data_IF_727426304565
#
_entry.id   IF_727426304565
#
_cell.length_a   1.000
_cell.length_b   1.000
_cell.length_c   1.000
_cell.angle_alpha   90.00
_cell.angle_beta   90.00
_cell.angle_gamma   90.00
#
_symmetry.space_group_name_H-M   'P 1'
#
loop_
_entity.id
_entity.type
_entity.pdbx_description
1 polymer ?
#
# COMPACT_ATOMS: atom_id res chain seq x y z
N UNK A 1 -9.30 -21.98 -5.66
CA UNK A 1 -8.24 -20.70 -5.61
C UNK A 1 -7.79 -21.38 -4.46
N UNK A 2 -5.97 -21.28 -5.39
CA UNK A 2 -5.26 -21.12 -3.69
C UNK A 2 -4.65 -20.33 -4.07
N UNK A 3 -4.36 -19.65 -2.84
CA UNK A 3 -3.47 -18.34 -2.58
C UNK A 3 -2.16 -18.98 -2.75
N UNK A 4 -1.09 -18.75 -3.07
CA UNK A 4 0.37 -18.66 -3.23
C UNK A 4 1.05 -17.33 -2.69
N UNK A 5 1.47 -16.99 -1.29
CA UNK A 5 2.17 -15.63 -1.24
C UNK A 5 3.35 -16.06 -1.79
N UNK A 6 3.70 -14.92 -2.51
CA UNK A 6 4.91 -14.18 -3.35
C UNK A 6 6.37 -15.18 -1.97
N UNK A 7 7.04 -15.80 -2.11
CA UNK A 7 7.54 -16.55 -1.35
C UNK A 7 9.25 -15.00 -1.19
N UNK A 8 9.11 -14.78 -0.12
CA UNK A 8 9.81 -13.73 0.31
C UNK A 8 11.50 -14.28 -0.18
N UNK A 9 11.93 -13.76 -1.09
CA UNK A 9 13.80 -14.32 -1.36
C UNK A 9 14.11 -13.62 -0.44
N UNK A 10 14.30 -14.08 0.94
CA UNK A 10 14.74 -13.58 2.01
C UNK A 10 16.56 -13.51 1.86
N UNK A 11 16.72 -12.15 1.28
CA UNK A 11 18.29 -11.49 1.91
C UNK A 11 18.09 -11.69 3.19
N UNK A 12 19.11 -12.16 4.04
CA UNK A 12 19.74 -11.68 4.85
C UNK A 12 19.91 -10.47 5.70
N UNK A 13 18.70 -10.03 6.84
CA UNK A 13 18.92 -8.71 7.15
C UNK A 13 20.20 -8.25 7.63
N UNK A 14 20.63 -6.97 6.62
CA UNK A 14 21.67 -6.12 7.52
C UNK A 14 20.87 -5.48 9.16
N UNK A 15 21.63 -5.81 9.77
CA UNK A 15 21.45 -5.74 11.40
C UNK A 15 20.72 -3.67 11.56
N UNK A 16 20.56 -3.64 10.65
CA UNK A 16 20.24 -1.79 11.37
C UNK A 16 19.23 -1.46 10.31
N UNK A 17 18.74 -1.97 9.71
CA UNK A 17 17.35 -1.38 8.98
C UNK A 17 15.96 -1.79 8.64
N UNK A 18 15.18 -1.37 9.47
CA UNK A 18 13.35 -1.58 9.75
C UNK A 18 12.95 -1.00 8.10
N UNK A 19 12.87 -2.75 7.64
CA UNK A 19 12.56 -3.52 6.18
C UNK A 19 10.45 -2.80 6.30
N UNK A 20 10.14 -2.37 6.22
CA UNK A 20 8.42 -2.35 5.77
C UNK A 20 7.94 -2.83 4.35
N UNK A 21 7.96 -4.01 4.56
CA UNK A 21 7.46 -4.82 3.49
C UNK A 21 5.78 -5.17 3.51
N UNK A 22 4.74 -4.52 2.85
CA UNK A 22 3.45 -4.51 3.33
C UNK A 22 3.00 -5.74 2.27
N UNK A 23 2.17 -6.70 2.82
CA UNK A 23 1.63 -7.92 2.56
C UNK A 23 0.91 -7.36 0.85
N UNK A 24 1.39 -8.35 -0.32
CA UNK A 24 0.45 -8.75 -1.49
C UNK A 24 0.02 -9.94 -1.52
N UNK A 25 -0.71 -10.04 -2.17
CA UNK A 25 -1.70 -11.44 -2.32
C UNK A 25 -1.54 -11.66 -3.85
N UNK A 26 -1.29 -13.35 -4.03
CA UNK A 26 -1.46 -14.10 -5.60
C UNK A 26 -3.21 -13.57 -5.82
N UNK A 27 -3.80 -13.75 -7.00
CA UNK A 27 -5.29 -13.66 -7.33
C UNK A 27 -5.01 -14.41 -8.72
N UNK A 28 -5.62 -15.96 -9.02
CA UNK A 28 -5.38 -16.32 -9.91
C UNK A 28 -6.16 -15.49 -11.27
N UNK A 29 -5.49 -15.68 -12.34
CA UNK A 29 -5.58 -15.07 -13.64
C UNK A 29 -4.50 -13.50 -13.95
N UNK A 30 -4.42 -13.39 -12.42
CA UNK A 30 -2.94 -12.21 -12.50
C UNK A 30 -1.41 -12.79 -12.27
N UNK A 31 -0.78 -11.89 -13.57
CA UNK A 31 0.40 -12.01 -13.16
C UNK A 31 0.97 -10.70 -12.55
N UNK A 32 2.18 -11.02 -11.76
CA UNK A 32 2.70 -10.22 -11.96
C UNK A 32 4.13 -10.10 -11.09
N UNK A 33 5.07 -8.92 -11.52
CA UNK A 33 6.34 -9.28 -11.49
C UNK A 33 6.61 -7.97 -10.20
N UNK A 34 7.55 -7.82 -8.94
CA UNK A 34 7.61 -7.36 -7.71
C UNK A 34 9.09 -6.82 -8.04
N UNK A 35 10.01 -5.72 -7.95
CA UNK A 35 11.02 -5.02 -7.61
C UNK A 35 10.90 -4.77 -6.10
N UNK A 36 11.38 -5.41 -5.26
CA UNK A 36 11.80 -4.66 -3.69
C UNK A 36 13.17 -3.42 -3.80
N UNK A 37 12.91 -2.13 -3.60
CA UNK A 37 13.37 -0.62 -4.02
C UNK A 37 13.90 -0.30 -2.51
N UNK A 38 13.67 -1.25 -1.49
CA UNK A 38 14.26 -1.03 -0.18
C UNK A 38 15.36 -0.81 0.25
N UNK A 39 16.13 -1.99 -0.55
CA UNK A 39 17.55 -1.85 -0.26
C UNK A 39 18.32 -0.86 -0.60
N UNK A 40 18.71 0.56 0.24
CA UNK A 40 19.48 1.64 -0.27
C UNK A 40 18.31 2.62 -0.48
N UNK A 41 17.50 2.87 -1.18
CA UNK A 41 16.79 3.68 -1.60
C UNK A 41 15.02 3.97 -0.01
N UNK A 42 15.44 5.08 0.51
CA UNK A 42 14.47 5.73 1.33
C UNK A 42 12.79 6.18 1.12
N UNK A 43 12.97 5.95 -0.37
CA UNK A 43 11.70 6.76 -0.90
C UNK A 43 10.45 5.42 -1.40
N UNK A 44 11.07 4.15 -1.81
CA UNK A 44 10.29 2.73 -1.94
C UNK A 44 9.76 1.65 -1.34
N UNK A 45 9.04 1.34 -1.03
CA UNK A 45 8.62 -0.07 -0.35
C UNK A 45 8.88 -1.32 -1.48
N UNK A 46 8.23 -1.21 -2.54
CA UNK A 46 8.34 -1.91 -4.05
C UNK A 46 7.65 -0.62 -5.26
N UNK A 47 8.18 -1.74 -6.49
CA UNK A 47 7.88 -1.36 -7.53
C UNK A 47 7.12 -2.67 -7.80
N UNK A 48 6.03 -2.72 -8.44
CA UNK A 48 4.98 -4.04 -8.98
C UNK A 48 4.43 -3.60 -10.24
N UNK A 49 4.64 -5.01 -11.54
CA UNK A 49 4.24 -4.48 -12.60
C UNK A 49 2.70 -5.74 -12.41
N UNK A 50 2.06 -5.66 -12.90
CA UNK A 50 0.46 -6.23 -12.65
C UNK A 50 0.15 -6.42 -13.91
N UNK A 51 -0.16 -7.77 -14.71
CA UNK A 51 -1.38 -8.01 -15.70
C UNK A 51 -2.32 -8.88 -15.84
N UNK A 52 -3.29 -8.68 -16.49
CA UNK A 52 -4.15 -10.05 -16.14
C UNK A 52 -4.21 -11.04 -17.42
N UNK A 53 -3.85 -12.13 -17.15
CA UNK A 53 -3.80 -13.03 -18.25
C UNK A 53 -4.93 -14.61 -17.91
N UNK A 54 -5.67 -14.20 -19.05
CA UNK A 54 -6.78 -15.28 -19.65
C UNK A 54 -6.52 -16.77 -19.34
N UNK A 55 -6.42 -17.66 -18.86
CA UNK A 55 -5.68 -19.05 -19.16
C UNK A 55 -7.38 -19.89 -19.33
N UNK A 56 -8.36 -19.03 -19.09
CA UNK A 56 -9.85 -20.06 -19.69
C UNK A 56 -11.30 -19.22 -19.87
N UNK A 57 -12.28 -19.67 -20.68
CA UNK A 57 -13.43 -18.92 -21.00
C UNK A 57 -14.00 -18.21 -19.91
N UNK A 58 -13.79 -18.49 -18.80
CA UNK A 58 -14.71 -18.54 -17.34
C UNK A 58 -14.55 -16.97 -16.44
N UNK A 59 -13.55 -16.70 -16.72
CA UNK A 59 -12.26 -15.47 -16.42
C UNK A 59 -11.97 -14.28 -17.60
N UNK A 60 -12.45 -14.33 -18.69
CA UNK A 60 -12.90 -13.94 -19.78
C UNK A 60 -13.00 -12.69 -19.78
N UNK A 61 -14.06 -11.74 -18.74
CA UNK A 61 -14.13 -10.84 -18.68
C UNK A 61 -13.25 -9.21 -16.75
N UNK A 62 -12.35 -10.74 -16.75
CA UNK A 62 -10.58 -9.94 -16.22
C UNK A 62 -11.57 -10.28 -14.61
N UNK A 63 -10.36 -9.63 -13.87
CA UNK A 63 -10.68 -9.97 -12.54
C UNK A 63 -10.28 -8.82 -11.12
N UNK A 64 -10.84 -9.05 -9.81
CA UNK A 64 -11.08 -8.21 -9.08
C UNK A 64 -10.05 -8.09 -8.44
N UNK A 65 -8.81 -7.33 -8.09
CA UNK A 65 -7.62 -7.39 -7.07
C UNK A 65 -8.04 -6.67 -5.86
N UNK A 66 -7.57 -7.11 -4.74
CA UNK A 66 -8.19 -6.37 -3.36
C UNK A 66 -7.29 -5.66 -3.20
N UNK A 67 -7.15 -4.46 -3.21
CA UNK A 67 -5.69 -3.55 -2.51
C UNK A 67 -6.51 -3.30 -1.19
N UNK A 68 -5.58 -3.76 0.09
CA UNK A 68 -4.95 -3.72 1.53
C UNK A 68 -4.81 -2.62 1.94
N UNK A 69 -4.96 -1.67 2.73
CA UNK A 69 -4.57 -0.84 3.74
C UNK A 69 -3.44 -1.30 4.30
N UNK A 70 -2.13 -0.45 3.66
CA UNK A 70 -0.95 -0.63 3.93
C UNK A 70 -0.46 0.67 4.52
N UNK A 71 -1.01 1.73 4.68
CA UNK A 71 -0.09 2.99 4.91
C UNK A 71 0.43 3.96 4.11
N UNK A 72 0.59 3.25 2.95
CA UNK A 72 1.42 3.63 1.78
C UNK A 72 0.91 4.92 0.92
N UNK A 73 1.12 5.32 -0.04
CA UNK A 73 0.91 6.04 -1.03
C UNK A 73 0.99 5.60 -2.30
N UNK A 74 0.68 5.51 -3.68
CA UNK A 74 1.37 5.16 -4.47
C UNK A 74 1.29 6.14 -6.00
N UNK A 75 2.14 5.74 -7.10
CA UNK A 75 1.98 6.29 -8.40
C UNK A 75 1.94 4.83 -9.15
N UNK A 76 0.28 4.75 -9.56
CA UNK A 76 -0.05 3.91 -10.34
C UNK A 76 -0.05 4.46 -11.67
N UNK A 77 0.15 2.97 -12.52
CA UNK A 77 -0.09 3.52 -14.11
C UNK A 77 -0.63 2.52 -14.40
N UNK A 78 -2.12 2.85 -15.14
CA UNK A 78 -2.56 2.17 -16.07
C UNK A 78 -2.61 1.79 -17.57
N UNK A 79 -1.98 0.80 -18.49
CA UNK A 79 -2.69 0.93 -19.95
C UNK A 79 -2.68 -0.80 -20.11
N UNK A 80 -3.05 -0.83 -21.38
CA UNK A 80 -4.02 -2.18 -22.35
C UNK A 80 -2.79 -2.14 -23.55
N UNK A 81 -2.33 -3.45 -23.19
CA UNK A 81 -1.49 -4.07 -24.14
C UNK A 81 -1.66 -3.83 -25.80
N UNK A 82 -3.27 -3.90 -26.08
CA UNK A 82 -3.86 -4.04 -27.67
C UNK A 82 -3.93 -2.47 -28.13
N UNK A 83 -4.26 -1.69 -27.05
CA UNK A 83 -4.88 0.15 -27.27
C UNK A 83 -3.30 0.53 -27.40
N UNK A 84 -3.13 1.66 -28.70
CA UNK A 84 -2.60 2.64 -28.77
C UNK A 84 -2.64 3.61 -28.17
N UNK A 85 -3.32 4.08 -26.84
CA UNK A 85 -3.71 5.24 -25.94
C UNK A 85 -2.43 5.10 -25.24
N UNK A 86 -2.29 6.45 -24.76
CA UNK A 86 -1.32 6.06 -23.95
C UNK A 86 -1.74 5.62 -22.00
N UNK A 87 -0.81 5.15 -21.71
CA UNK A 87 -1.03 5.30 -19.87
C UNK A 87 -1.68 6.34 -19.34
N UNK A 88 -2.89 5.80 -18.61
CA UNK A 88 -3.20 6.89 -17.05
C UNK A 88 -2.17 6.84 -15.95
N UNK A 89 -1.98 7.81 -15.81
CA UNK A 89 -1.22 7.80 -14.23
C UNK A 89 -1.58 8.22 -13.22
N UNK A 90 -1.80 8.07 -12.23
CA UNK A 90 -2.50 8.49 -10.94
C UNK A 90 -1.78 8.34 -9.61
N UNK A 91 -1.51 9.60 -8.62
CA UNK A 91 -1.08 9.86 -7.40
C UNK A 91 -2.09 8.85 -6.30
N UNK A 92 -1.89 8.00 -5.91
CA UNK A 92 -3.12 7.39 -4.74
C UNK A 92 -2.66 7.51 -3.03
N UNK A 93 -3.84 7.93 -2.45
CA UNK A 93 -3.37 7.82 -1.05
C UNK A 93 -3.48 7.26 -0.72
N UNK A 94 -3.00 6.85 0.80
CA UNK A 94 -3.17 5.79 1.75
C UNK A 94 -4.83 5.33 1.90
N UNK A 95 -4.93 4.50 2.08
CA UNK A 95 -6.29 4.05 2.63
C UNK A 95 -6.86 3.60 3.84
N UNK A 96 -8.02 3.56 4.08
CA UNK A 96 -8.31 3.28 5.48
C UNK A 96 -8.88 1.99 5.81
N UNK A 97 -9.49 1.55 3.82
CA UNK A 97 -10.29 -0.29 4.03
C UNK A 97 -9.57 -0.19 2.68
N UNK A 98 -10.19 -1.71 3.05
CA UNK A 98 -9.90 -2.26 1.65
C UNK A 98 -10.66 -1.72 0.20
N UNK A 99 -9.89 -1.64 -0.77
CA UNK A 99 -10.49 -1.44 -2.01
C UNK A 99 -10.04 -1.91 -2.66
N UNK A 100 -10.50 -2.34 -4.12
CA UNK A 100 -10.58 -2.88 -5.26
C UNK A 100 -9.89 -2.68 -7.04
N UNK A 101 -9.20 -3.52 -7.53
CA UNK A 101 -8.77 -2.55 -8.94
C UNK A 101 -9.51 -3.75 -9.43
N UNK A 102 -9.89 -3.31 -10.64
CA UNK A 102 -10.54 -3.87 -11.90
C UNK A 102 -9.39 -4.26 -12.63
N UNK A 103 -8.99 -5.61 -13.42
CA UNK A 103 -7.82 -6.04 -13.83
C UNK A 103 -8.58 -6.57 -15.12
N UNK A 104 -9.45 -5.69 -16.47
CA UNK A 104 -9.26 -6.38 -17.65
C UNK A 104 -8.49 -7.20 -18.50
N UNK A 105 -8.96 -7.90 -19.23
CA UNK A 105 -7.89 -8.79 -20.46
C UNK A 105 -6.92 -8.01 -21.01
N UNK A 106 -5.72 -8.15 -21.16
CA UNK A 106 -5.58 -7.18 -22.01
C UNK A 106 -4.44 -5.61 -21.01
N UNK A 107 -4.91 -5.59 -19.89
CA UNK A 107 -4.94 -4.35 -19.00
C UNK A 107 -3.70 -4.67 -18.38
N UNK A 108 -2.49 -3.86 -18.09
CA UNK A 108 -1.39 -3.95 -17.17
C UNK A 108 -1.59 -2.81 -16.55
N UNK A 109 -0.71 -3.09 -14.78
CA UNK A 109 -0.94 -1.60 -14.26
C UNK A 109 0.71 -1.95 -13.71
N UNK A 110 1.38 -0.61 -13.35
CA UNK A 110 2.37 -0.75 -12.70
C UNK A 110 2.24 0.32 -11.04
N UNK A 111 2.36 -0.54 -10.59
CA UNK A 111 2.71 0.30 -8.38
C UNK A 111 4.13 0.86 -8.37
N UNK A 112 4.03 2.23 -7.94
CA UNK A 112 5.22 2.57 -7.23
C UNK A 112 4.98 2.80 -6.09
N UNK A 113 4.85 2.20 -4.49
CA UNK A 113 4.46 2.45 -3.66
C UNK A 113 5.62 2.51 -3.08
N UNK A 114 5.56 4.43 -2.40
CA UNK A 114 6.39 5.11 -1.57
C UNK A 114 6.47 4.52 -0.11
N UNK A 115 7.29 4.57 0.56
CA UNK A 115 7.67 4.62 2.19
C UNK A 115 6.56 5.32 2.63
N UNK A 116 6.02 5.05 3.57
CA UNK A 116 5.24 5.99 4.56
C UNK A 116 5.61 7.88 5.26
N UNK A 117 4.89 8.55 4.50
CA UNK A 117 5.41 9.85 4.70
C UNK A 117 6.57 10.25 3.90
N UNK A 118 6.46 9.53 2.56
CA UNK A 118 7.55 9.86 1.25
C UNK A 118 6.50 10.65 -0.19
N UNK A 119 5.47 10.05 -0.29
CA UNK A 119 4.38 10.50 -1.85
C UNK A 119 3.83 11.63 -1.16
N UNK A 120 3.46 12.07 -0.51
CA UNK A 120 3.01 13.53 -0.05
C UNK A 120 3.42 14.59 -1.16
N UNK A 121 4.98 14.86 -1.23
CA UNK A 121 5.91 15.44 -1.30
C UNK A 121 5.66 15.85 -3.21
N UNK A 122 4.95 14.57 -3.97
CA UNK A 122 4.48 15.06 -5.02
C UNK A 122 2.77 15.83 -5.50
N UNK A 123 2.27 15.98 -4.24
CA UNK A 123 0.80 16.64 -4.11
C UNK A 123 0.91 18.25 -4.77
N UNK A 124 0.46 18.68 -5.72
CA UNK A 124 0.30 19.88 -6.17
C UNK A 124 -0.91 21.37 -5.49
N UNK A 125 -0.67 21.99 -5.68
CA UNK A 125 -1.45 22.94 -4.91
C UNK A 125 -2.25 23.12 -3.68
N UNK A 126 -0.99 22.99 -2.56
CA UNK A 126 -0.96 23.16 -1.34
C UNK A 126 -1.41 21.83 -0.71
N UNK A 127 -2.31 21.16 -1.32
CA UNK A 127 -2.92 19.85 -0.59
C UNK A 127 -2.17 19.02 0.00
N UNK A 128 -2.16 18.13 0.70
CA UNK A 128 -1.83 17.50 1.63
C UNK A 128 -2.23 15.66 1.42
N UNK A 129 -1.57 14.72 2.30
CA UNK A 129 -1.80 13.10 2.12
C UNK A 129 -3.00 13.34 2.61
N UNK A 130 -4.02 13.61 3.05
CA UNK A 130 -5.33 13.91 3.58
C UNK A 130 -6.30 14.25 2.52
N UNK A 131 -5.49 14.78 1.95
CA UNK A 131 -6.53 15.81 1.47
C UNK A 131 -7.10 14.16 -0.43
N UNK A 132 -6.04 13.58 -0.29
CA UNK A 132 -6.30 12.66 -1.32
C UNK A 132 -6.55 11.17 -0.73
N UNK A 133 -6.44 11.08 0.68
CA UNK A 133 -7.37 9.82 1.50
C UNK A 133 -8.10 9.42 0.55
N UNK A 134 -7.71 7.60 0.50
CA UNK A 134 -8.83 6.86 0.40
C UNK A 134 -9.34 7.05 -1.45
N UNK A 135 -8.62 7.74 -2.26
CA UNK A 135 -8.67 8.51 -3.50
C UNK A 135 -7.44 8.31 -4.54
N UNK A 136 -7.96 8.51 -5.28
CA UNK A 136 -6.80 8.75 -6.91
C UNK A 136 -6.51 9.69 -7.27
N UNK A 137 -5.96 10.90 -7.59
CA UNK A 137 -5.62 12.23 -8.29
C UNK A 137 -4.93 11.94 -9.35
N UNK A 138 -5.09 12.58 -11.16
CA UNK A 138 -4.71 11.73 -12.20
C UNK A 138 -3.11 12.94 -11.97
N UNK A 139 -2.00 12.51 -12.62
CA UNK A 139 -0.58 12.90 -12.45
C UNK A 139 -0.71 14.35 -13.69
N UNK A 140 -1.54 14.00 -14.51
CA UNK A 140 -1.77 15.31 -15.21
C UNK A 140 -2.51 16.20 -14.61
N UNK A 141 -1.74 17.58 -14.25
CA UNK A 141 -2.29 18.75 -13.73
C UNK A 141 -2.53 18.66 -11.92
N UNK A 142 -2.60 17.03 -11.49
CA UNK A 142 -2.90 16.82 -10.39
C UNK A 142 -1.21 16.85 -9.46
N UNK A 143 -0.02 16.41 -10.59
CA UNK A 143 1.29 15.99 -9.56
C UNK A 143 2.51 16.71 -9.85
N UNK A 144 3.26 16.79 -8.57
CA UNK A 144 4.70 18.17 -8.76
C UNK A 144 5.45 16.86 -9.62
N UNK A 145 6.05 17.88 -11.29
CA UNK A 145 7.06 16.69 -11.97
C UNK A 145 5.99 15.77 -13.13
N UNK A 146 5.26 16.34 -12.95
CA UNK A 146 4.00 15.46 -14.50
C UNK A 146 4.93 15.72 -15.48
N UNK A 147 5.59 16.67 -16.39
CA UNK A 147 5.87 16.97 -17.59
C UNK A 147 6.84 15.49 -17.81
N UNK A 148 7.86 14.99 -16.22
CA UNK A 148 8.87 14.47 -16.11
C UNK A 148 8.35 13.25 -16.01
N UNK A 149 7.31 12.71 -15.09
CA UNK A 149 6.23 11.30 -15.30
C UNK A 149 5.64 11.31 -16.43
N UNK A 150 5.51 11.71 -17.40
CA UNK A 150 4.63 11.45 -18.49
C UNK A 150 5.41 10.31 -19.38
N UNK A 151 6.66 10.55 -19.80
CA UNK A 151 7.36 9.56 -20.18
C UNK A 151 7.65 8.21 -19.24
N UNK A 152 7.24 8.61 -17.79
CA UNK A 152 7.33 7.01 -17.52
C UNK A 152 6.18 6.16 -17.67
N UNK A 153 5.19 6.85 -18.18
CA UNK A 153 4.10 5.81 -18.76
C UNK A 153 4.40 5.11 -20.27
N UNK A 154 5.56 5.43 -20.39
CA UNK A 154 5.85 4.56 -21.79
C UNK A 154 5.69 3.18 -21.15
N UNK A 155 5.40 1.97 -22.35
CA UNK A 155 4.88 0.96 -22.40
C UNK A 155 6.39 0.06 -22.28
N UNK A 156 7.31 0.24 -22.80
CA UNK A 156 8.72 -0.52 -23.35
C UNK A 156 9.10 0.05 -21.90
N UNK A 157 9.40 0.73 -21.25
CA UNK A 157 10.10 1.16 -20.02
C UNK A 157 10.34 0.05 -18.76
N UNK A 158 11.82 -0.43 -18.93
CA UNK A 158 11.40 -1.79 -17.66
C UNK A 158 11.50 -1.02 -16.00
N UNK A 159 10.77 -1.70 -15.26
CA UNK A 159 10.29 -1.64 -14.39
C UNK A 159 11.82 -1.29 -13.50
N UNK A 160 13.31 -1.26 -13.32
CA UNK A 160 13.75 -0.56 -12.78
C UNK A 160 14.03 0.66 -13.18
N UNK A 161 13.88 0.41 -14.29
CA UNK A 161 14.11 2.25 -14.71
C UNK A 161 13.33 2.87 -14.46
N UNK A 162 11.92 2.63 -15.05
CA UNK A 162 10.57 3.36 -14.42
C UNK A 162 10.42 3.53 -12.74
N UNK A 163 11.05 2.91 -11.82
CA UNK A 163 11.29 3.30 -10.44
C UNK A 163 12.78 4.46 -10.22
N UNK A 164 13.79 4.15 -11.02
CA UNK A 164 14.72 4.88 -10.99
C UNK A 164 14.32 6.41 -11.69
N UNK A 165 13.69 6.36 -12.40
CA UNK A 165 12.91 7.79 -13.26
C UNK A 165 12.17 8.64 -11.85
N UNK A 166 11.07 8.00 -11.23
CA UNK A 166 10.42 8.29 -10.30
C UNK A 166 10.99 8.37 -9.20
N UNK A 167 12.06 8.05 -8.86
CA UNK A 167 13.27 8.22 -7.61
C UNK A 167 13.49 9.76 -8.35
N UNK A 168 13.99 9.63 -9.00
CA UNK A 168 14.97 11.37 -9.04
C UNK A 168 13.41 12.39 -9.09
N UNK A 169 12.96 12.42 -9.41
CA UNK A 169 11.35 13.12 -9.33
C UNK A 169 11.06 13.66 -8.19
N UNK A 170 10.69 12.38 -7.23
CA UNK A 170 10.62 12.83 -5.85
C UNK A 170 11.33 12.85 -5.62
N UNK A 171 12.49 13.30 -5.43
CA UNK A 171 14.00 12.98 -4.55
C UNK A 171 13.80 15.27 -5.07
N UNK A 172 13.96 15.42 -5.87
CA UNK A 172 13.82 16.96 -6.22
C UNK A 172 12.91 18.00 -5.83
N UNK A 173 11.25 16.86 -5.11
CA UNK A 173 10.25 17.88 -4.93
C UNK A 173 10.15 17.49 -3.57
N UNK A 174 10.89 16.39 -2.63
CA UNK A 174 11.30 16.57 -0.74
C UNK A 174 11.68 17.71 -0.56
N UNK A 175 10.44 18.12 -0.11
CA UNK A 175 10.79 19.47 0.88
C UNK A 175 10.63 19.17 2.86
N UNK A 176 11.32 19.99 3.28
CA UNK A 176 10.41 20.10 4.99
C UNK A 176 11.01 18.69 5.96
N UNK A 177 12.90 18.05 5.38
CA UNK A 177 13.36 17.54 6.42
C UNK A 177 12.93 17.09 7.49
N UNK A 178 12.54 18.50 7.76
CA UNK A 178 12.38 18.06 9.71
C UNK A 178 11.21 17.36 9.92
N UNK A 179 10.14 17.50 9.46
CA UNK A 179 8.97 17.06 9.51
C UNK A 179 8.87 15.57 9.05
N UNK A 180 9.39 15.35 8.07
CA UNK A 180 9.30 13.77 7.59
C UNK A 180 10.92 13.08 8.19
N UNK A 181 11.46 13.08 9.08
CA UNK A 181 12.17 13.05 10.50
C UNK A 181 11.59 12.88 11.54
N UNK A 182 10.18 13.44 11.97
CA UNK A 182 9.43 12.96 12.93
C UNK A 182 8.17 11.99 12.73
N UNK A 183 7.98 12.29 11.28
CA UNK A 183 7.28 10.83 10.33
C UNK A 183 7.51 9.95 10.38
N UNK A 184 9.19 9.73 9.59
CA UNK A 184 9.97 8.88 9.42
C UNK A 184 10.08 7.80 10.91
N UNK A 185 10.84 8.91 12.27
CA UNK A 185 10.92 8.19 13.59
C UNK A 185 9.85 7.59 14.11
N UNK A 186 8.19 8.13 14.01
CA UNK A 186 6.95 7.93 14.24
C UNK A 186 6.53 6.30 13.68
N UNK A 187 6.82 6.08 12.15
CA UNK A 187 6.22 5.29 11.57
C UNK A 187 7.21 3.56 11.34
N UNK A 188 8.43 4.16 11.72
CA UNK A 188 9.27 3.36 12.32
C UNK A 188 9.08 2.63 14.01
N UNK A 189 8.53 3.21 14.62
CA UNK A 189 8.68 2.83 16.06
C UNK A 189 7.52 2.36 15.97
N UNK A 190 6.17 2.98 15.45
CA UNK A 190 4.65 1.92 14.93
C UNK A 190 5.29 0.17 14.56
N UNK A 191 5.91 0.55 13.53
CA UNK A 191 6.59 -0.68 12.64
C UNK A 191 7.19 -1.64 14.17
N UNK A 192 8.23 -1.45 14.54
CA UNK A 192 8.79 -2.10 15.32
C UNK A 192 8.35 -2.32 16.14
N UNK A 193 7.40 -2.05 17.16
CA UNK A 193 6.28 -2.36 18.22
C UNK A 193 4.79 -2.88 17.31
N UNK A 194 4.91 -3.01 16.08
CA UNK A 194 4.01 -4.19 15.19
C UNK A 194 2.56 -3.63 15.55
N UNK A 195 2.49 -2.03 15.70
CA UNK A 195 1.11 -1.28 16.04
C UNK A 195 1.10 -1.14 17.56
N UNK A 196 1.37 -1.50 18.30
CA UNK A 196 1.70 -1.79 19.81
C UNK A 196 2.09 -0.09 21.01
N UNK A 197 2.21 0.68 20.22
CA UNK A 197 2.92 1.78 20.79
C UNK A 197 1.59 2.53 20.29
N UNK A 198 1.62 3.39 21.21
CA UNK A 198 0.29 4.75 21.99
C UNK A 198 0.92 5.93 21.44
N UNK A 199 0.36 6.50 21.03
CA UNK A 199 0.41 7.98 20.21
C UNK A 199 1.05 9.11 21.36
N UNK A 200 0.78 8.70 22.35
CA UNK A 200 1.56 9.33 23.73
C UNK A 200 2.84 9.03 24.03
N UNK A 201 2.85 8.11 23.85
CA UNK A 201 4.72 7.59 23.64
C UNK A 201 5.30 8.04 22.60
N UNK A 202 4.67 8.32 21.06
CA UNK A 202 5.08 8.75 20.70
C UNK A 202 5.54 10.74 20.67
N UNK A 203 5.01 11.03 20.96
CA UNK A 203 4.78 12.22 21.46
C UNK A 203 5.69 12.93 22.83
N UNK A 204 5.73 11.65 23.68
CA UNK A 204 6.84 11.64 24.47
C UNK A 204 8.26 11.57 24.07
N UNK A 205 8.41 10.42 22.99
CA UNK A 205 9.90 10.16 22.87
C UNK A 205 10.25 11.33 21.55
N UNK A 206 9.19 11.68 21.11
CA UNK A 206 9.65 12.88 20.09
C UNK A 206 10.05 14.18 20.76
N UNK A 207 9.47 14.14 21.94
CA UNK A 207 9.16 15.87 22.27
C UNK A 207 8.28 16.78 21.85
N UNK A 208 7.41 16.41 21.37
CA UNK A 208 5.90 16.65 20.93
C UNK A 208 4.74 16.65 21.52
N UNK A 209 3.48 17.23 20.85
CA UNK A 209 2.22 17.12 21.54
C UNK A 209 1.58 15.80 20.44
N UNK A 210 1.04 15.14 21.28
CA UNK A 210 -0.10 13.80 20.33
C UNK A 210 -0.99 14.60 19.20
N UNK A 211 -1.52 16.07 19.40
CA UNK A 211 -1.91 16.33 18.95
C UNK A 211 -1.07 16.92 17.33
N UNK A 212 0.11 17.23 17.60
CA UNK A 212 1.21 17.56 16.56
C UNK A 212 1.46 16.78 15.51
N UNK A 213 1.88 15.57 15.90
CA UNK A 213 1.97 14.38 15.82
C UNK A 213 0.79 13.84 14.83
N UNK A 214 -0.30 14.27 15.10
CA UNK A 214 -1.76 13.69 14.28
C UNK A 214 -1.76 14.67 13.15
N UNK A 215 -1.42 15.68 13.36
CA UNK A 215 -1.80 16.56 12.18
C UNK A 215 -0.51 16.15 10.80
N UNK A 216 0.93 16.17 11.59
CA UNK A 216 1.87 15.37 10.72
C UNK A 216 1.82 13.79 10.21
N UNK A 217 0.88 13.17 10.65
CA UNK A 217 0.20 11.78 10.07
C UNK A 217 -0.59 12.55 8.59
N UNK A 218 -1.75 13.35 9.21
CA UNK A 218 -2.73 13.50 8.52
C UNK A 218 -1.81 14.28 7.11
N UNK A 219 -1.02 15.23 7.65
CA UNK A 219 -0.35 15.74 6.58
C UNK A 219 0.62 14.87 5.54
N UNK A 220 1.05 13.87 5.91
CA UNK A 220 2.54 13.28 5.27
C UNK A 220 1.97 12.13 4.71
N UNK A 221 0.78 11.52 5.29
CA UNK A 221 0.68 9.95 5.72
C UNK A 221 -1.09 9.76 4.62
N UNK A 222 -1.75 10.92 5.40
CA UNK A 222 -3.28 10.52 5.00
C UNK A 222 -4.24 9.85 6.24
N UNK A 223 -3.81 9.25 6.86
CA UNK A 223 -4.08 8.89 7.96
C UNK A 223 -3.85 8.95 9.41
N UNK A 224 -4.61 8.96 10.81
CA UNK A 224 -4.12 9.23 11.97
C UNK A 224 -3.07 8.28 12.44
N UNK A 225 -2.12 8.61 13.00
CA UNK A 225 -1.42 7.45 13.78
C UNK A 225 -1.83 6.05 14.01
N UNK A 226 -3.13 6.39 14.90
CA UNK A 226 -3.48 5.68 15.61
C UNK A 226 -4.16 4.59 14.42
N UNK A 227 -4.99 4.86 13.37
CA UNK A 227 -5.21 4.19 12.29
C UNK A 227 -4.07 3.30 11.83
N UNK A 228 -3.00 4.10 11.18
CA UNK A 228 -1.51 3.74 10.95
C UNK A 228 -0.95 2.95 11.45
N UNK A 229 -1.46 2.77 13.03
CA UNK A 229 -1.00 1.81 13.74
C UNK A 229 -1.55 0.37 14.09
N UNK A 230 -3.23 0.72 13.66
CA UNK A 230 -3.99 -0.72 13.04
C UNK A 230 -3.70 -0.97 11.78
N UNK A 231 -3.33 -0.10 10.99
CA UNK A 231 -3.06 -1.26 10.03
C UNK A 231 -2.01 -1.56 9.66
N UNK A 232 -1.15 -1.52 10.68
CA UNK A 232 0.91 -2.23 10.58
C UNK A 232 -0.20 -3.65 11.55
N UNK A 233 -0.84 -3.55 12.96
CA UNK A 233 -1.05 -4.55 13.85
C UNK A 233 -1.97 -5.64 12.67
N UNK A 234 -2.66 -4.95 11.67
CA UNK A 234 -3.45 -5.84 10.91
C UNK A 234 -2.95 -6.63 10.04
N UNK A 235 -1.69 -5.86 9.27
CA UNK A 235 -0.41 -6.37 8.76
C UNK A 235 0.13 -7.81 8.90
N UNK A 236 0.70 -7.57 10.55
CA UNK A 236 1.63 -8.44 11.08
C UNK A 236 0.81 -9.25 11.76
N UNK A 237 -0.73 -9.26 11.87
CA UNK A 237 -1.68 -10.54 12.31
C UNK A 237 -1.93 -11.55 11.19
N UNK A 238 -1.85 -10.70 9.52
CA UNK A 238 -2.09 -11.73 8.63
C UNK A 238 -0.82 -11.82 8.21
N UNK A 239 -0.05 -11.64 8.28
CA UNK A 239 1.16 -12.54 7.87
C UNK A 239 1.76 -13.79 9.08
N UNK A 240 1.44 -12.91 10.51
CA UNK A 240 1.17 -14.23 11.22
C UNK A 240 0.31 -15.43 11.65
N UNK A 241 -0.75 -15.21 10.95
CA UNK A 241 -1.82 -16.12 10.41
C UNK A 241 -1.26 -16.99 9.30
N UNK A 242 -0.81 -16.75 8.48
CA UNK A 242 -0.23 -17.38 6.95
C UNK A 242 1.61 -18.20 7.65
N UNK A 243 2.25 -17.42 8.15
CA UNK A 243 2.93 -18.14 8.60
C UNK A 243 2.60 -19.80 9.48
N UNK A 244 1.51 -19.73 10.58
CA UNK A 244 1.63 -20.38 11.59
C UNK A 244 0.14 -21.10 11.15
N UNK A 245 -0.23 -21.49 10.45
CA UNK A 245 -1.55 -21.93 9.59
C UNK A 245 -1.96 -22.99 10.76
N UNK A 246 -1.42 -23.40 12.02
CA UNK A 246 -1.36 -24.25 12.99
C UNK A 246 -2.05 -23.70 13.94
N UNK A 247 -1.30 -22.50 14.32
CA UNK A 247 -1.79 -21.81 15.30
C UNK A 247 -3.50 -21.41 15.54
N UNK A 248 -4.04 -21.22 16.50
CA UNK A 248 -5.33 -20.87 17.04
C UNK A 248 -5.58 -19.76 17.20
N UNK A 249 -6.64 -18.99 16.79
CA UNK A 249 -6.77 -17.44 16.01
C UNK A 249 -6.39 -16.41 17.41
N UNK A 250 -7.20 -17.16 18.53
CA UNK A 250 -7.02 -16.74 19.91
C UNK A 250 -5.64 -16.34 20.04
N UNK A 251 -4.33 -17.33 19.94
CA UNK A 251 -2.99 -17.09 20.25
C UNK A 251 -2.35 -16.09 19.28
N UNK A 252 -2.48 -16.15 18.07
CA UNK A 252 -1.89 -15.28 16.92
C UNK A 252 -3.07 -13.91 17.64
N UNK A 253 -4.10 -14.07 18.04
CA UNK A 253 -4.53 -12.46 17.98
C UNK A 253 -3.63 -11.67 19.66
N UNK A 254 -3.32 -12.74 20.68
CA UNK A 254 -2.33 -12.41 21.68
C UNK A 254 -0.97 -12.11 21.67
N UNK A 255 -0.67 -12.56 20.61
CA UNK A 255 0.93 -12.22 19.99
C UNK A 255 0.86 -11.27 19.04
N UNK A 256 0.37 -10.72 18.51
CA UNK A 256 -0.12 -9.65 17.68
C UNK A 256 -0.70 -8.49 18.57
N UNK A 257 -0.66 -7.90 19.85
CA UNK A 257 -1.13 -7.51 20.75
C UNK A 257 -2.51 -6.81 20.66
N UNK A 258 -3.38 -7.72 20.35
CA UNK A 258 -4.84 -7.49 20.64
C UNK A 258 -5.18 -7.97 21.71
N UNK A 259 -6.27 -7.43 22.74
CA UNK A 259 -7.04 -7.71 23.67
C UNK A 259 -7.60 -9.15 23.55
N UNK A 260 -8.23 -9.44 22.54
CA UNK A 260 -8.98 -11.23 22.62
C UNK A 260 -9.07 -11.13 20.76
N UNK A 261 -9.49 -12.27 20.61
CA UNK A 261 -9.80 -12.77 18.95
C UNK A 261 -10.90 -11.74 18.54
N UNK A 262 -11.58 -11.41 19.77
CA UNK A 262 -12.86 -10.36 18.87
C UNK A 262 -12.64 -9.30 19.18
N UNK A 263 -11.69 -8.21 19.34
CA UNK A 263 -10.92 -7.53 18.72
C UNK A 263 -10.54 -7.62 17.87
N UNK A 264 -9.47 -8.35 17.83
CA UNK A 264 -9.04 -8.59 16.05
C UNK A 264 -10.04 -8.59 15.14
N UNK A 265 -11.07 -9.61 15.17
CA UNK A 265 -11.58 -9.98 14.25
C UNK A 265 -12.75 -8.40 14.12
N UNK A 266 -12.97 -7.92 14.89
CA UNK A 266 -13.56 -6.45 15.10
C UNK A 266 -12.98 -5.29 13.76
N UNK A 267 -11.48 -5.16 14.21
CA UNK A 267 -10.48 -4.82 13.54
C UNK A 267 -10.47 -5.43 11.69
N UNK A 268 -10.36 -6.90 11.89
CA UNK A 268 -10.46 -7.37 10.44
C UNK A 268 -11.32 -6.99 9.49
N UNK A 269 -12.90 -6.98 9.87
CA UNK A 269 -13.85 -6.45 9.45
C UNK A 269 -14.26 -5.21 9.12
N UNK A 270 -13.81 -4.54 9.57
CA UNK A 270 -13.68 -2.71 9.68
C UNK A 270 -12.44 -2.27 8.49
N UNK A 271 -11.41 -3.11 8.68
CA UNK A 271 -10.46 -2.60 7.67
C UNK A 271 -10.42 -3.29 6.49
N UNK A 272 -10.72 -4.69 6.40
CA UNK A 272 -10.68 -5.74 5.11
C UNK A 272 -11.98 -6.45 4.70
N UNK A 273 -13.08 -6.07 5.01
CA UNK A 273 -14.74 -7.11 5.42
C UNK A 273 -14.82 -8.14 5.79
N UNK A 274 -13.82 -8.80 6.10
CA UNK A 274 -14.21 -10.32 6.46
C UNK A 274 -12.92 -10.38 7.72
N UNK A 275 -13.70 -11.59 8.56
CA UNK A 275 -13.57 -12.14 9.52
C UNK A 275 -11.99 -12.41 9.28
N UNK A 276 -11.19 -12.58 10.84
CA UNK A 276 -9.55 -12.84 10.74
C UNK A 276 -9.98 -14.81 10.53
N UNK A 277 -11.10 -15.45 10.80
CA UNK A 277 -11.37 -16.94 10.69
C UNK A 277 -11.60 -17.06 9.06
N UNK A 278 -12.18 -15.99 8.40
CA UNK A 278 -12.64 -16.10 6.35
C UNK A 278 -11.57 -15.83 6.48
N UNK A 279 -10.23 -14.66 6.62
CA UNK A 279 -8.94 -14.30 6.46
C UNK A 279 -8.71 -15.87 6.59
N UNK A 280 -8.40 -16.69 7.51
CA UNK A 280 -7.42 -17.72 7.48
C UNK A 280 -7.83 -19.23 6.70
N UNK A 281 -9.26 -19.30 6.31
CA UNK A 281 -9.59 -20.39 5.36
C UNK A 281 -9.74 -20.41 4.14
N UNK A 282 -9.85 -19.17 3.61
CA UNK A 282 -10.33 -18.90 2.48
C UNK A 282 -9.33 -17.18 1.97
N UNK A 283 -8.79 -16.83 2.42
CA UNK A 283 -7.94 -15.05 2.36
C UNK A 283 -9.27 -14.56 1.81
N UNK A 284 -9.03 -13.98 0.33
CA UNK A 284 -10.05 -12.99 0.22
C UNK A 284 -11.04 -14.02 -0.98
N UNK A 285 -10.45 -15.10 -1.40
CA UNK A 285 -12.04 -16.19 -2.06
C UNK A 285 -13.21 -15.51 -1.95
N UNK A 286 -13.68 -15.05 -0.68
CA UNK A 286 -15.02 -14.89 0.20
C UNK A 286 -15.50 -13.04 -0.03
N UNK A 287 -14.55 -12.67 -0.43
CA UNK A 287 -14.95 -10.81 -0.26
C UNK A 287 -15.88 -10.81 -1.67
N UNK A 288 -17.06 -10.18 -1.24
CA UNK A 288 -17.73 -9.85 -2.15
C UNK A 288 -17.27 -8.09 -2.23
N UNK A 289 -16.86 -8.01 -3.66
CA UNK A 289 -16.19 -6.96 -4.28
C UNK A 289 -17.76 -6.09 -4.93
N UNK A 290 -18.70 -6.31 -4.82
CA UNK A 290 -19.56 -5.00 -4.95
C UNK A 290 -19.89 -4.25 -4.06
N UNK A 291 -19.27 -4.71 -2.74
CA UNK A 291 -19.19 -3.71 -1.36
C UNK A 291 -17.99 -2.89 -0.69
N UNK A 292 -17.17 -3.08 -2.37
CA UNK A 292 -15.74 -2.35 -1.94
C UNK A 292 -15.90 -1.40 -2.88
N UNK A 293 -15.39 -0.14 -2.75
CA UNK A 293 -15.25 0.71 -3.75
C UNK A 293 -13.68 0.49 -4.88
N UNK A 294 -13.79 1.19 -5.58
CA UNK A 294 -12.98 0.87 -6.55
C UNK A 294 -11.83 2.39 -6.26
N UNK A 295 -10.49 1.84 -6.16
CA UNK A 295 -9.30 2.54 -5.83
C UNK A 295 -8.93 3.75 -6.77
N UNK A 296 -9.23 3.59 -7.91
CA UNK A 296 -9.07 4.31 -9.28
C UNK A 296 -10.51 4.25 -9.94
N UNK A 297 -10.96 5.28 -9.91
CA UNK A 297 -12.67 5.30 -10.76
C UNK A 297 -11.79 6.33 -11.67
N UNK A 298 -12.26 5.65 -13.10
CA UNK A 298 -11.93 6.43 -14.43
C UNK A 298 -13.14 7.02 -14.35
N UNK A 299 -13.23 7.91 -13.71
CA UNK A 299 -14.90 9.03 -14.47
C UNK A 299 -15.13 8.46 -16.06
N UNK A 300 -16.23 7.89 -16.45
CA UNK A 300 -16.47 7.81 -17.79
C UNK A 300 -17.00 9.46 -18.13
N UNK A 301 -15.76 10.15 -18.51
CA UNK A 301 -15.80 11.65 -19.45
C UNK A 301 -16.28 11.47 -20.68
#
# INVERSE_FOLDING_TARGET
MSFVISSKQHLAPTEDRIQYEPMMFEVEGVSFNRLDISFGHPLYTAAIDMHYVTLDEEHSEGQYFPIIPDGCMALVFKGNKTNEEPSEGFLCGAIDEIKKIHIAPEDYYVFIRFMPGTGYSLIKNGKNAGSIANTAIPIRGGVMGEEQMLPVLERDIKLEERAGLISKIVRVNLQNEHERYIVKYCTERIFQTQGNVRVEELAHETGFTSRHIGKLFEKCIGVSPKLYSQIIKLQTSMEKIIENNDKKLIEIALDSGFFDHAHMNRMYKKLIKISSGEFKKNMFSKVDYTLIDDYISVDET
#
